data_IF_211776022127
#
_entry.id   IF_211776022127
#
_cell.length_a   1.000
_cell.length_b   1.000
_cell.length_c   1.000
_cell.angle_alpha   90.00
_cell.angle_beta   90.00
_cell.angle_gamma   90.00
#
_symmetry.space_group_name_H-M   'P 1'
#
loop_
_entity.id
_entity.type
_entity.pdbx_description
1 polymer ?
#
# COMPACT_ATOMS: atom_id res chain seq x y z
N UNK A 1 13.95 -8.38 -0.68
CA UNK A 1 13.60 -8.44 0.93
C UNK A 1 14.64 -9.48 1.87
N UNK A 2 14.41 -9.42 2.65
CA UNK A 2 15.29 -10.36 3.62
C UNK A 2 14.24 -10.51 4.79
N UNK A 3 13.38 -10.54 5.00
CA UNK A 3 12.30 -11.42 5.80
C UNK A 3 11.78 -12.37 5.33
N UNK A 4 11.46 -13.69 6.21
CA UNK A 4 11.14 -15.06 5.34
C UNK A 4 9.63 -14.61 4.80
N UNK A 5 8.70 -13.68 6.00
CA UNK A 5 7.01 -13.54 5.97
C UNK A 5 6.76 -12.61 5.23
N UNK A 6 7.50 -11.98 4.41
CA UNK A 6 7.18 -10.72 3.98
C UNK A 6 7.72 -10.86 2.00
N UNK A 7 6.33 -11.46 1.22
CA UNK A 7 6.64 -12.28 -0.18
C UNK A 7 6.29 -11.10 -1.32
N UNK A 8 6.34 -9.80 -0.41
CA UNK A 8 6.07 -8.47 -1.55
C UNK A 8 5.81 -7.13 -0.64
N UNK A 9 6.55 -6.36 -1.82
CA UNK A 9 6.92 -4.59 -1.19
C UNK A 9 6.38 -4.08 -2.35
N UNK A 10 5.59 -2.89 -2.44
CA UNK A 10 5.62 -2.02 -3.35
C UNK A 10 5.57 -0.54 -2.66
N UNK A 11 6.21 0.18 -3.85
CA UNK A 11 6.02 1.72 -2.90
C UNK A 11 5.73 2.88 -4.69
N UNK A 12 4.61 3.54 -3.92
CA UNK A 12 3.69 4.40 -4.98
C UNK A 12 4.34 5.66 -4.58
N UNK A 13 3.92 7.06 -5.71
CA UNK A 13 3.48 8.05 -5.06
C UNK A 13 1.72 8.32 -4.86
N UNK A 14 1.81 9.57 -4.95
CA UNK A 14 0.65 10.16 -4.66
C UNK A 14 -0.26 10.02 -5.92
N UNK A 15 0.20 9.76 -7.35
CA UNK A 15 -0.32 9.37 -8.49
C UNK A 15 -0.88 8.09 -8.54
N UNK A 16 -0.23 7.20 -7.86
CA UNK A 16 -0.64 5.92 -8.10
C UNK A 16 0.62 5.49 -9.17
N UNK A 17 1.51 6.27 -9.30
CA UNK A 17 2.99 5.65 -10.17
C UNK A 17 4.40 5.13 -9.42
N UNK A 18 4.27 3.67 -9.80
CA UNK A 18 5.35 2.95 -8.83
C UNK A 18 6.43 3.37 -9.32
N UNK A 19 7.35 3.46 -7.87
CA UNK A 19 8.66 3.85 -7.25
C UNK A 19 9.17 3.32 -7.51
N UNK A 20 8.79 1.36 -7.13
CA UNK A 20 9.69 -0.13 -7.31
C UNK A 20 8.93 -0.49 -6.40
N UNK A 21 9.19 -2.01 -6.77
CA UNK A 21 8.06 -3.45 -6.45
C UNK A 21 9.36 -4.38 -6.67
N UNK A 22 8.71 -5.52 -6.07
CA UNK A 22 9.60 -6.62 -5.38
C UNK A 22 8.07 -7.74 -5.04
N UNK A 23 8.87 -8.96 -5.66
CA UNK A 23 7.90 -10.03 -4.81
C UNK A 23 6.38 -10.09 -5.71
N UNK A 24 5.56 -10.32 -4.70
CA UNK A 24 4.27 -10.57 -5.10
C UNK A 24 3.33 -9.48 -5.76
N UNK A 25 3.82 -8.45 -5.56
CA UNK A 25 3.27 -6.84 -6.09
C UNK A 25 3.99 -6.16 -7.47
N UNK A 26 3.03 -6.43 -8.21
CA UNK A 26 3.49 -5.43 -9.70
C UNK A 26 3.03 -4.25 -9.74
N UNK A 27 3.42 -3.63 -11.11
CA UNK A 27 3.25 -2.51 -11.52
C UNK A 27 1.80 -1.58 -11.34
N UNK A 28 0.69 -3.01 -11.85
CA UNK A 28 -0.80 -2.74 -11.62
C UNK A 28 -1.49 -2.36 -10.23
N UNK A 29 -0.79 -2.79 -9.47
CA UNK A 29 -1.45 -2.26 -8.05
C UNK A 29 -1.26 -1.05 -7.36
N UNK A 30 -0.20 -0.16 -8.22
CA UNK A 30 0.04 0.89 -6.96
C UNK A 30 -0.92 2.06 -7.29
N UNK A 31 -1.81 1.77 -8.40
CA UNK A 31 -3.04 2.88 -8.27
C UNK A 31 -4.04 2.81 -7.13
N UNK A 32 -4.11 1.16 -7.18
CA UNK A 32 -5.18 0.83 -6.22
C UNK A 32 -4.88 0.72 -4.58
N UNK A 33 -3.50 0.77 -4.61
CA UNK A 33 -2.94 1.18 -3.26
C UNK A 33 -2.69 2.71 -3.03
N UNK A 34 -1.93 3.28 -3.61
CA UNK A 34 -2.21 4.63 -3.48
C UNK A 34 -3.57 5.36 -3.36
N UNK A 35 -4.80 4.85 -4.30
CA UNK A 35 -6.27 5.27 -3.79
C UNK A 35 -6.71 5.01 -2.48
N UNK A 36 -6.26 3.62 -1.71
CA UNK A 36 -7.00 3.30 -0.73
C UNK A 36 -6.48 3.90 0.31
N UNK A 37 -4.92 4.25 0.36
CA UNK A 37 -4.50 5.17 1.63
C UNK A 37 -5.09 6.42 1.50
N UNK A 38 -5.38 7.14 0.15
CA UNK A 38 -6.30 8.38 -0.24
C UNK A 38 -7.35 8.55 0.78
N UNK A 39 -8.25 7.27 0.61
CA UNK A 39 -9.48 7.28 1.01
C UNK A 39 -9.91 6.99 2.96
N UNK A 40 -8.67 5.87 2.62
CA UNK A 40 -8.81 6.26 4.53
C UNK A 40 -7.81 7.26 5.17
N UNK A 41 -7.21 8.08 4.58
CA UNK A 41 -7.15 9.75 5.18
C UNK A 41 -7.86 10.72 5.29
N UNK A 42 -9.52 10.77 4.46
CA UNK A 42 -9.95 11.05 4.75
C UNK A 42 -10.78 10.75 5.90
N UNK A 43 -10.98 9.35 6.39
CA UNK A 43 -11.36 8.94 7.88
C UNK A 43 -11.36 9.85 9.40
N UNK A 44 -10.48 10.94 9.28
CA UNK A 44 -9.65 11.16 10.17
C UNK A 44 -9.75 12.57 9.54
N UNK A 45 -9.92 13.83 10.34
CA UNK A 45 -9.69 15.35 10.61
C UNK A 45 -8.24 15.74 10.94
N UNK A 46 -8.01 14.61 11.69
CA UNK A 46 -6.04 15.43 11.81
C UNK A 46 -5.13 14.96 11.28
N UNK A 47 -4.35 15.52 10.31
CA UNK A 47 -3.37 15.24 9.30
C UNK A 47 -2.28 14.19 10.11
N UNK A 48 -2.09 14.64 11.49
CA UNK A 48 -0.90 13.98 11.73
C UNK A 48 -1.33 12.07 12.12
N UNK A 49 -2.46 11.88 12.26
CA UNK A 49 -3.18 10.52 12.55
C UNK A 49 -3.63 9.88 10.75
N UNK A 50 -1.67 9.31 10.56
CA UNK A 50 -2.12 8.68 9.43
C UNK A 50 -2.23 7.15 9.39
N UNK A 51 -3.55 6.71 9.09
CA UNK A 51 -4.08 5.40 9.44
C UNK A 51 -3.26 4.24 8.06
N UNK A 52 -3.25 2.92 9.09
CA UNK A 52 -3.28 1.42 8.23
C UNK A 52 -4.07 0.94 8.04
N UNK A 53 -4.48 0.85 6.60
CA UNK A 53 -4.91 0.02 5.65
C UNK A 53 -4.74 -1.18 5.46
N UNK A 54 -5.49 -2.40 6.16
CA UNK A 54 -4.69 -3.79 5.92
C UNK A 54 -6.31 -4.16 5.29
N UNK A 55 -5.67 -5.31 4.65
CA UNK A 55 -6.42 -6.10 3.57
C UNK A 55 -5.98 -7.67 4.20
N UNK A 56 -6.65 -8.47 4.78
CA UNK A 56 -6.74 -10.20 5.08
C UNK A 56 -7.48 -10.82 4.39
N UNK A 57 -6.94 -11.99 4.08
CA UNK A 57 -7.48 -12.95 3.36
C UNK A 57 -6.93 -14.29 3.72
N UNK A 58 -7.64 -15.27 3.60
CA UNK A 58 -6.83 -16.81 3.72
C UNK A 58 -5.34 -16.62 3.05
N UNK A 59 -4.60 -15.61 2.49
CA UNK A 59 -3.39 -15.88 1.94
C UNK A 59 -2.31 -14.66 2.20
N UNK A 60 -2.57 -14.05 3.47
CA UNK A 60 -2.50 -13.14 4.48
C UNK A 60 -3.34 -11.45 3.92
#
# INVERSE_FOLDING_TARGET
>A
MKSPAVVGVLCTDSQGLNLGCEGTLSDEHAGIISVLAQQAAKLTSDPTDTPVVCLESDNG
#
